data_IF_703109652844
#
_entry.id   IF_703109652844
#
_cell.length_a   1.000
_cell.length_b   1.000
_cell.length_c   1.000
_cell.angle_alpha   90.00
_cell.angle_beta   90.00
_cell.angle_gamma   90.00
#
_symmetry.space_group_name_H-M   'P 1'
#
loop_
_entity.id
_entity.type
_entity.pdbx_description
1 polymer ?
#
# COMPACT_ATOMS: atom_id res chain seq x y z
N UNK A 1 -18.27 -22.64 -13.61
CA UNK A 1 -18.11 -22.54 -12.14
C UNK A 1 -16.70 -22.35 -12.22
N UNK A 2 -16.47 -21.14 -11.29
CA UNK A 2 -15.32 -20.85 -11.17
C UNK A 2 -14.67 -21.45 -9.95
N UNK A 3 -13.59 -21.52 -9.81
CA UNK A 3 -12.45 -21.99 -8.70
C UNK A 3 -11.76 -20.65 -7.90
N UNK A 4 -12.26 -19.57 -7.76
CA UNK A 4 -11.70 -18.72 -8.07
C UNK A 4 -11.80 -18.75 -5.89
N UNK A 5 -11.02 -18.05 -5.10
CA UNK A 5 -10.93 -18.02 -4.01
C UNK A 5 -11.70 -17.41 -3.61
N UNK A 6 -12.38 -17.39 -2.35
CA UNK A 6 -12.72 -16.13 -1.16
C UNK A 6 -12.46 -15.08 -0.99
N UNK A 7 -13.01 -13.98 -1.16
CA UNK A 7 -12.15 -12.87 -0.39
C UNK A 7 -11.96 -13.05 0.81
N UNK A 8 -10.55 -11.99 1.49
CA UNK A 8 -10.28 -12.79 2.55
C UNK A 8 -10.99 -12.31 3.35
N UNK A 9 -11.33 -10.99 3.12
CA UNK A 9 -12.73 -10.87 3.93
C UNK A 9 -13.73 -10.09 3.05
N UNK A 10 -15.03 -9.91 3.87
CA UNK A 10 -15.93 -9.13 3.10
C UNK A 10 -16.33 -7.92 2.52
N UNK A 11 -15.61 -7.60 1.14
CA UNK A 11 -15.84 -6.21 0.78
C UNK A 11 -15.74 -6.37 -0.71
N UNK A 12 -16.31 -4.92 -1.20
CA UNK A 12 -16.32 -4.87 -3.06
C UNK A 12 -15.43 -3.70 -3.48
N UNK A 13 -14.99 -3.91 -4.50
CA UNK A 13 -14.46 -3.12 -5.56
C UNK A 13 -14.26 -1.73 -5.26
N UNK A 14 -16.02 -1.56 -5.66
CA UNK A 14 -15.92 0.05 -5.26
C UNK A 14 -15.66 0.64 -3.95
N UNK A 15 -16.25 -0.22 -2.27
CA UNK A 15 -15.21 0.27 -1.76
C UNK A 15 -13.71 0.40 -1.23
N UNK A 16 -13.32 -0.82 -1.94
CA UNK A 16 -11.90 -0.78 -1.86
C UNK A 16 -10.99 0.75 -2.84
N UNK A 17 -12.01 0.85 -4.09
CA UNK A 17 -11.48 2.63 -5.00
C UNK A 17 -11.88 3.50 -4.09
N UNK A 18 -12.95 3.10 -3.08
CA UNK A 18 -13.33 4.51 -2.39
C UNK A 18 -12.27 4.99 -1.40
N UNK A 19 -11.85 3.68 -0.43
CA UNK A 19 -11.02 3.65 0.20
C UNK A 19 -9.83 4.50 0.17
N UNK A 20 -9.24 3.72 -1.33
CA UNK A 20 -7.94 4.32 -1.85
C UNK A 20 -7.77 5.66 -2.47
N UNK A 21 -9.15 6.35 -2.74
CA UNK A 21 -9.21 8.10 -3.02
C UNK A 21 -8.87 8.26 -2.03
N UNK A 22 -9.93 8.12 -1.20
CA UNK A 22 -10.05 8.76 0.63
C UNK A 22 -8.61 8.84 1.21
N UNK A 23 -7.69 7.83 1.45
CA UNK A 23 -6.50 7.56 1.61
C UNK A 23 -5.54 8.16 0.69
N UNK A 24 -5.56 8.50 -0.11
CA UNK A 24 -4.54 9.11 -1.31
C UNK A 24 -4.54 10.71 -1.11
N UNK A 25 -5.96 11.33 -0.94
CA UNK A 25 -6.10 12.88 -0.64
C UNK A 25 -5.63 13.32 0.70
N UNK A 26 -5.76 11.93 1.68
CA UNK A 26 -5.35 12.53 2.88
C UNK A 26 -3.66 12.30 2.76
N UNK A 27 -3.08 11.40 1.98
CA UNK A 27 -1.26 11.67 1.56
C UNK A 27 -0.59 12.82 1.07
N UNK A 28 -1.24 13.30 0.61
CA UNK A 28 -0.76 14.07 -0.37
C UNK A 28 -1.21 15.90 0.02
N UNK A 29 -1.92 15.68 1.30
CA UNK A 29 -2.30 16.89 2.06
C UNK A 29 -1.09 16.68 3.60
N UNK A 30 -0.55 15.23 3.89
CA UNK A 30 0.73 14.88 5.07
C UNK A 30 1.87 15.48 4.49
N UNK A 31 2.16 16.56 5.45
CA UNK A 31 3.81 16.91 5.26
C UNK A 31 4.67 16.53 5.28
N UNK A 32 4.42 15.07 5.84
CA UNK A 32 5.94 13.91 5.47
C UNK A 32 5.70 13.45 4.48
N UNK A 33 4.55 12.26 4.44
CA UNK A 33 4.33 11.66 3.18
C UNK A 33 3.64 12.11 1.66
N UNK A 34 3.30 13.71 1.94
CA UNK A 34 3.18 14.14 0.37
C UNK A 34 4.26 14.56 -0.52
N UNK A 35 5.31 15.24 0.41
CA UNK A 35 6.59 15.49 -0.35
C UNK A 35 7.44 14.39 -1.13
N UNK A 36 6.94 13.25 -0.09
CA UNK A 36 7.60 12.04 -0.57
C UNK A 36 7.08 11.17 -1.89
N UNK A 37 5.83 11.25 -1.93
CA UNK A 37 4.78 11.05 -3.27
C UNK A 37 4.85 11.76 -4.36
N UNK A 38 5.35 13.14 -4.15
CA UNK A 38 5.22 13.95 -5.31
C UNK A 38 6.63 13.56 -5.87
N UNK A 39 7.40 13.26 -5.49
CA UNK A 39 8.55 13.39 -6.45
C UNK A 39 8.18 11.73 -7.34
N UNK A 40 7.93 10.69 -6.86
CA UNK A 40 7.32 9.63 -8.05
C UNK A 40 5.96 9.63 -8.46
N UNK A 41 5.06 10.07 -7.87
CA UNK A 41 3.39 10.28 -8.75
C UNK A 41 3.53 11.84 -9.67
N UNK A 42 2.95 11.67 -10.67
CA UNK A 42 2.49 12.43 -11.57
C UNK A 42 1.27 12.65 -12.25
N UNK A 43 0.44 11.56 -11.96
CA UNK A 43 -0.92 11.44 -12.36
C UNK A 43 -1.63 10.33 -11.25
N UNK A 44 -2.12 11.43 -10.61
CA UNK A 44 -2.80 10.93 -9.00
C UNK A 44 -3.92 9.93 -9.45
N UNK A 45 -4.64 10.16 -10.26
CA UNK A 45 -5.78 8.87 -10.99
C UNK A 45 -5.38 8.17 -11.53
N UNK A 46 -3.82 7.89 -12.26
CA UNK A 46 -3.58 6.32 -12.77
C UNK A 46 -2.50 5.79 -11.46
N UNK A 47 -2.34 6.44 -10.64
CA UNK A 47 -1.84 5.92 -9.28
C UNK A 47 -2.57 5.04 -8.50
N UNK A 48 -3.64 5.64 -8.13
CA UNK A 48 -5.11 5.66 -7.66
C UNK A 48 -5.50 4.10 -7.92
N UNK A 49 -5.94 3.63 -8.86
CA UNK A 49 -6.63 3.18 -10.36
C UNK A 49 -5.15 1.51 -9.84
N UNK A 50 -3.71 1.73 -9.93
CA UNK A 50 -3.11 0.75 -10.14
C UNK A 50 -3.04 0.07 -8.18
N UNK A 51 -3.20 1.08 -7.31
CA UNK A 51 -3.32 0.23 -6.02
C UNK A 51 -3.95 -0.11 -5.86
N UNK A 52 -5.71 0.41 -6.12
CA UNK A 52 -6.98 -0.07 -5.99
C UNK A 52 -6.88 -1.46 -6.28
N UNK A 53 -6.01 -1.77 -8.16
CA UNK A 53 -5.46 -3.19 -8.22
C UNK A 53 -4.86 -4.07 -7.18
N UNK A 54 -3.79 -3.34 -7.14
CA UNK A 54 -2.88 -4.13 -6.28
C UNK A 54 -4.19 -4.50 -4.87
N UNK A 55 -5.14 -3.91 -4.28
CA UNK A 55 -5.54 -4.47 -3.05
C UNK A 55 -6.75 -5.34 -3.71
N UNK A 56 -7.53 -4.99 -4.48
CA UNK A 56 -8.46 -5.92 -5.21
C UNK A 56 -7.35 -7.21 -5.82
N UNK A 57 -5.99 -7.21 -5.92
CA UNK A 57 -5.44 -8.79 -6.60
C UNK A 57 -5.57 -9.32 -4.95
N UNK A 58 -4.92 -8.83 -3.98
CA UNK A 58 -4.72 -9.06 -2.66
C UNK A 58 -5.59 -9.61 -1.58
N UNK A 59 -6.95 -8.58 -2.09
CA UNK A 59 -8.03 -9.10 -1.10
C UNK A 59 -9.57 -10.14 -1.66
N UNK A 60 -9.39 -9.60 -3.27
CA UNK A 60 -10.11 -10.13 -3.94
C UNK A 60 -10.07 -11.36 -4.64
N UNK A 61 -8.40 -11.11 -4.64
CA UNK A 61 -7.65 -12.57 -5.69
C UNK A 61 -8.10 -12.35 -7.15
N UNK A 62 -8.57 -11.08 -7.30
CA UNK A 62 -8.78 -10.39 -8.95
C UNK A 62 -7.16 -10.56 -9.35
N UNK A 63 -6.89 -10.65 -10.40
CA UNK A 63 -5.48 -11.21 -11.27
C UNK A 63 -5.53 -9.86 -12.29
N UNK A 64 -5.15 -8.64 -11.37
CA UNK A 64 -5.43 -7.60 -12.21
C UNK A 64 -4.15 -6.88 -12.58
N UNK A 65 -3.00 -6.70 -11.08
CA UNK A 65 -1.89 -6.49 -10.71
C UNK A 65 -0.93 -7.22 -10.70
N UNK A 66 0.20 -7.00 -11.57
CA UNK A 66 1.37 -7.53 -11.97
C UNK A 66 2.56 -7.22 -11.44
N UNK A 67 2.73 -5.77 -10.49
CA UNK A 67 4.05 -5.25 -10.68
C UNK A 67 4.27 -5.82 -9.22
N UNK A 68 5.45 -5.00 -8.60
CA UNK A 68 6.12 -5.55 -7.28
C UNK A 68 6.11 -4.13 -6.43
N UNK A 69 5.43 -4.36 -5.13
CA UNK A 69 5.02 -3.23 -4.48
C UNK A 69 7.18 -3.15 -4.15
N UNK A 70 7.49 -4.21 -3.34
CA UNK A 70 8.58 -3.83 -3.08
C UNK A 70 9.80 -3.72 -3.65
N UNK A 71 9.46 -3.40 -5.23
CA UNK A 71 10.47 -3.30 -5.85
C UNK A 71 10.66 -1.84 -6.34
N UNK A 72 9.39 -1.58 -5.86
CA UNK A 72 8.82 0.02 -5.80
C UNK A 72 9.38 0.90 -5.20
N UNK A 73 9.11 -0.06 -4.05
CA UNK A 73 9.53 1.39 -2.57
C UNK A 73 10.98 0.68 -2.89
N UNK A 74 11.71 0.22 -2.73
CA UNK A 74 13.26 0.02 -2.80
C UNK A 74 13.69 0.86 -3.86
N UNK A 75 13.20 1.11 -4.99
CA UNK A 75 13.87 1.83 -6.08
C UNK A 75 13.64 3.23 -5.52
N UNK A 76 12.55 3.72 -5.16
CA UNK A 76 11.87 5.01 -4.50
C UNK A 76 13.03 6.06 -3.96
N UNK A 77 14.28 4.91 -2.79
CA UNK A 77 15.13 5.95 -2.27
C UNK A 77 14.76 6.75 -1.57
N UNK A 78 13.93 7.92 -1.62
CA UNK A 78 13.50 8.60 -0.19
C UNK A 78 12.73 8.14 -0.08
N UNK A 79 12.40 6.88 0.30
CA UNK A 79 11.57 5.88 1.26
C UNK A 79 12.40 5.64 2.51
N UNK A 80 11.64 6.45 3.59
CA UNK A 80 12.63 5.68 4.78
C UNK A 80 11.69 4.77 5.78
N UNK A 81 12.51 3.68 6.50
CA UNK A 81 11.81 2.96 7.23
C UNK A 81 10.87 3.47 7.90
N UNK A 82 11.23 4.53 8.43
CA UNK A 82 10.10 5.22 9.52
C UNK A 82 8.91 5.53 8.79
N UNK A 83 8.52 5.95 7.40
CA UNK A 83 7.90 6.27 6.78
C UNK A 83 6.60 5.39 6.76
N UNK A 84 6.86 4.00 6.84
CA UNK A 84 6.04 2.77 7.06
C UNK A 84 5.10 2.96 8.38
N UNK A 85 5.05 3.57 9.34
CA UNK A 85 4.61 3.68 10.16
C UNK A 85 3.48 4.54 10.16
N UNK A 86 3.76 5.59 10.19
CA UNK A 86 3.33 7.35 9.35
C UNK A 86 2.34 6.65 8.54
N UNK A 87 2.37 5.82 7.40
CA UNK A 87 1.79 5.72 6.57
C UNK A 87 0.78 4.67 6.88
N UNK A 88 0.87 3.43 7.80
CA UNK A 88 -0.03 2.95 8.44
C UNK A 88 -0.92 3.16 9.20
N UNK A 89 -0.65 3.95 10.25
CA UNK A 89 -1.41 4.95 11.37
C UNK A 89 -2.58 6.21 10.37
N UNK A 90 -2.16 6.44 9.59
CA UNK A 90 -3.05 7.27 8.09
C UNK A 90 -3.48 6.34 7.63
N UNK A 91 -3.28 5.11 7.59
CA UNK A 91 -4.46 4.27 6.61
C UNK A 91 -5.26 3.69 7.12
N UNK A 92 -4.92 3.76 8.80
CA UNK A 92 -5.80 2.83 9.66
C UNK A 92 -6.71 3.62 10.17
N UNK A 93 -6.76 5.18 10.29
CA UNK A 93 -7.47 6.07 10.55
C UNK A 93 -8.66 6.10 9.28
N UNK A 94 -7.78 5.99 8.28
CA UNK A 94 -8.93 6.26 6.60
C UNK A 94 -9.87 5.22 7.28
N UNK A 95 -9.34 3.43 7.04
CA UNK A 95 -10.18 2.75 6.98
C UNK A 95 -11.19 2.39 8.57
N UNK A 96 -10.99 3.06 9.66
CA UNK A 96 -11.98 3.26 10.66
C UNK A 96 -12.98 4.17 9.88
N UNK A 97 -12.63 5.53 9.69
CA UNK A 97 -13.37 6.25 9.20
C UNK A 97 -14.61 5.70 7.83
N UNK A 98 -14.04 5.07 7.14
CA UNK A 98 -14.89 4.68 5.84
C UNK A 98 -15.60 3.43 5.97
N UNK A 99 -15.14 2.24 6.76
CA UNK A 99 -15.33 1.02 6.66
C UNK A 99 -16.24 0.98 7.95
N UNK A 100 -16.73 -0.54 8.35
CA UNK A 100 -17.19 -0.92 9.55
C UNK A 100 -16.30 -1.85 10.09
N UNK A 101 -16.40 -2.01 11.35
CA UNK A 101 -15.30 -2.17 12.37
C UNK A 101 -14.99 -3.30 11.80
N UNK A 102 -15.53 -4.51 11.30
CA UNK A 102 -14.97 -5.72 10.65
C UNK A 102 -14.12 -5.36 9.75
N UNK A 103 -14.37 -4.86 8.56
CA UNK A 103 -13.41 -4.84 7.49
C UNK A 103 -12.48 -3.79 7.59
N UNK A 104 -12.49 -2.86 8.78
CA UNK A 104 -11.08 -2.20 8.85
C UNK A 104 -10.40 -2.79 9.81
N UNK A 105 -10.67 -3.57 10.54
CA UNK A 105 -9.53 -4.59 11.18
C UNK A 105 -8.93 -5.53 10.52
N UNK A 106 -9.86 -5.76 9.81
CA UNK A 106 -9.21 -7.08 8.66
C UNK A 106 -8.26 -6.46 7.36
N UNK A 107 -8.52 -5.30 7.15
CA UNK A 107 -7.44 -4.99 5.91
C UNK A 107 -6.56 -4.50 6.73
N UNK A 108 -6.60 -3.54 8.25
CA UNK A 108 -5.85 -3.13 8.74
C UNK A 108 -4.24 -4.23 8.97
N UNK A 109 -5.14 -5.57 9.20
CA UNK A 109 -3.91 -6.71 10.03
C UNK A 109 -2.92 -6.85 8.38
N UNK A 110 -3.61 -7.15 6.90
CA UNK A 110 -3.31 -7.39 6.35
C UNK A 110 -2.48 -6.48 5.60
N UNK A 111 -2.60 -4.66 6.04
CA UNK A 111 -1.71 -4.21 5.41
C UNK A 111 -0.37 -3.77 6.67
N UNK A 112 -0.95 -4.20 7.46
CA UNK A 112 0.53 -3.93 8.67
C UNK A 112 1.11 -5.30 8.44
N UNK A 113 0.92 -5.85 7.74
CA UNK A 113 1.92 -7.55 7.38
C UNK A 113 2.64 -7.25 6.50
N UNK A 114 1.73 -6.37 5.43
CA UNK A 114 2.67 -5.88 4.03
C UNK A 114 3.79 -5.02 3.99
N UNK A 115 3.39 -4.47 5.13
CA UNK A 115 4.17 -2.68 5.25
C UNK A 115 5.54 -3.69 6.12
N UNK A 116 5.06 -4.62 7.18
CA UNK A 116 6.46 -5.18 7.65
C UNK A 116 7.21 -5.79 6.80
N UNK A 117 7.14 -6.41 5.60
CA UNK A 117 8.04 -7.12 4.29
C UNK A 117 8.42 -6.03 3.98
N UNK A 118 7.68 -4.29 3.04
CA UNK A 118 8.11 -3.97 2.73
C UNK A 118 9.07 -3.06 3.55
N UNK A 119 9.11 -2.64 4.55
CA UNK A 119 10.32 -1.97 5.63
C UNK A 119 11.42 -2.85 5.52
N UNK A 120 11.17 -4.09 5.96
CA UNK A 120 12.27 -5.12 5.52
C UNK A 120 13.04 -5.08 4.69
N UNK A 121 12.24 -4.54 2.95
CA UNK A 121 13.19 -4.67 2.32
C UNK A 121 13.81 -2.86 2.05
N UNK A 122 13.51 -2.32 2.62
CA UNK A 122 14.01 -0.92 2.42
C UNK A 122 15.54 -0.93 3.30
N UNK A 123 15.12 -1.20 4.89
CA UNK A 123 16.14 -1.56 5.76
C UNK A 123 16.80 -2.02 5.46
N UNK A 124 16.93 -3.47 4.93
CA UNK A 124 17.91 -4.63 3.79
C UNK A 124 18.73 -3.04 2.89
N UNK A 125 18.25 -2.47 2.10
CA UNK A 125 18.60 -1.73 1.13
C UNK A 125 19.74 -0.91 1.65
N UNK A 126 19.25 -0.11 2.57
CA UNK A 126 20.02 0.99 3.73
C UNK A 126 21.36 0.38 4.28
N UNK A 127 21.23 -1.11 4.57
CA UNK A 127 22.62 -1.45 5.55
C UNK A 127 23.41 -2.30 4.68
N UNK A 128 23.32 -1.88 3.38
CA UNK A 128 23.91 -2.68 2.96
C UNK A 128 25.26 -2.00 1.78
N UNK A 129 26.37 -2.55 1.79
CA UNK A 129 27.53 -1.45 1.38
C UNK A 129 27.35 -0.80 0.08
N UNK A 130 26.87 0.70 -0.52
CA UNK A 130 27.55 1.48 -1.71
C UNK A 130 25.46 1.58 -1.64
N UNK A 131 24.69 0.98 -1.09
CA UNK A 131 23.27 0.66 -1.16
C UNK A 131 22.88 -0.25 -2.27
N UNK A 132 23.88 -0.84 -2.61
CA UNK A 132 23.52 -2.03 -3.72
C UNK A 132 22.95 -3.50 -2.88
N UNK A 133 21.59 -4.05 -3.61
CA UNK A 133 21.35 -4.68 -2.71
C UNK A 133 21.88 -6.07 -2.89
N UNK A 134 22.06 -7.18 -2.17
CA UNK A 134 22.03 -8.19 -2.22
C UNK A 134 21.54 -9.30 -3.26
N UNK A 135 21.83 -9.94 -3.73
CA UNK A 135 21.16 -10.44 -4.86
C UNK A 135 21.25 -11.87 -4.06
N UNK A 136 19.76 -12.61 -4.39
CA UNK A 136 19.54 -13.80 -3.68
C UNK A 136 19.56 -15.01 -5.10
#
# INVERSE_FOLDING_TARGET
MTNALPPRFPITRPEIEHVVAVFYAAVRAHPGLGPVFAVHVTDWPAHEARVADFWANAILHERVYDGSPMEAHVKARNVQPGMFSTWLALFDRTLERELTGEQAAAWSALAHRIGRSLRAGVVDRATLPGGIPKLR
#
